data_IF_471231046757
#
_entry.id   IF_471231046757
#
_cell.length_a   1.000
_cell.length_b   1.000
_cell.length_c   1.000
_cell.angle_alpha   90.00
_cell.angle_beta   90.00
_cell.angle_gamma   90.00
#
_symmetry.space_group_name_H-M   'P 1'
#
loop_
_entity.id
_entity.type
_entity.pdbx_description
1 polymer ?
#
# COMPACT_ATOMS: atom_id res chain seq x y z
N UNK A 1 19.01 -5.40 7.92
CA UNK A 1 17.92 -4.59 8.13
C UNK A 1 17.01 -4.94 6.88
N UNK A 2 15.51 -5.20 6.73
CA UNK A 2 14.94 -5.20 5.40
C UNK A 2 13.94 -3.89 5.18
N UNK A 3 13.48 -3.90 3.64
CA UNK A 3 12.87 -3.33 3.25
C UNK A 3 11.46 -3.03 3.94
N UNK A 4 10.48 -2.16 3.94
CA UNK A 4 8.87 -2.12 4.47
C UNK A 4 8.33 -1.78 3.42
N UNK A 5 7.47 -3.05 2.94
CA UNK A 5 6.15 -2.63 1.64
C UNK A 5 5.25 -2.46 2.04
N UNK A 6 4.38 -1.22 1.08
CA UNK A 6 3.03 -0.60 1.90
C UNK A 6 2.03 -1.41 0.53
N UNK A 7 0.68 -1.90 1.02
CA UNK A 7 -0.29 -2.19 0.30
C UNK A 7 -1.31 -1.25 -0.18
N UNK A 8 -1.63 -1.33 -1.19
CA UNK A 8 -3.15 -0.31 -1.09
C UNK A 8 -3.99 -1.43 -1.84
N UNK A 9 -4.20 -1.87 -1.16
CA UNK A 9 -5.67 -3.31 -1.71
C UNK A 9 -6.75 -2.87 -2.46
N UNK A 10 -7.00 -3.04 -3.75
CA UNK A 10 -8.22 -2.83 -4.53
C UNK A 10 -8.47 -4.39 -4.68
N UNK A 11 -9.78 -3.97 -4.95
CA UNK A 11 -10.71 -4.83 -5.61
C UNK A 11 -10.12 -5.67 -7.19
N UNK A 12 -9.79 -4.66 -8.43
CA UNK A 12 -9.39 -4.80 -9.07
C UNK A 12 -7.89 -4.99 -9.36
N UNK A 13 -7.28 -3.89 -9.07
CA UNK A 13 -6.11 -3.31 -9.12
C UNK A 13 -5.62 -3.53 -7.40
N UNK A 14 -4.07 -3.36 -7.16
CA UNK A 14 -3.26 -3.15 -6.17
C UNK A 14 -2.11 -2.33 -6.62
N UNK A 15 -1.58 -1.44 -5.62
CA UNK A 15 -0.81 -0.40 -5.76
C UNK A 15 0.19 -1.32 -4.73
N UNK A 16 1.40 -0.91 -4.76
CA UNK A 16 2.26 -1.07 -4.10
C UNK A 16 3.64 -0.20 -3.87
N UNK A 17 4.18 0.00 -2.76
CA UNK A 17 5.20 0.65 -2.66
C UNK A 17 6.44 0.24 -1.68
N UNK A 18 7.52 0.70 -1.52
CA UNK A 18 8.55 -0.07 -0.71
C UNK A 18 9.82 1.17 -0.41
N UNK A 19 10.39 0.58 0.84
CA UNK A 19 11.35 1.65 1.32
C UNK A 19 12.59 0.99 0.93
N UNK A 20 13.61 1.96 0.87
CA UNK A 20 15.29 1.51 0.43
C UNK A 20 15.19 0.35 1.82
N UNK A 21 16.59 -0.09 2.08
CA UNK A 21 16.58 -0.89 2.55
C UNK A 21 16.98 -0.26 4.09
N UNK A 22 17.91 1.03 4.43
CA UNK A 22 17.51 1.54 5.63
C UNK A 22 16.25 2.26 5.58
N UNK A 23 15.03 2.37 5.27
CA UNK A 23 13.98 2.66 5.54
C UNK A 23 13.80 4.28 5.49
N UNK A 24 14.52 4.80 4.79
CA UNK A 24 14.75 6.65 4.83
C UNK A 24 13.46 7.21 3.98
N UNK A 25 13.31 6.51 2.41
CA UNK A 25 12.18 6.80 1.76
C UNK A 25 11.39 6.34 1.69
N UNK A 26 10.21 6.70 1.02
CA UNK A 26 9.34 5.34 0.82
C UNK A 26 9.07 5.81 -1.18
N UNK A 27 9.13 5.09 -2.10
CA UNK A 27 9.18 4.84 -3.50
C UNK A 27 7.99 4.06 -3.66
N UNK A 28 6.96 4.84 -4.75
CA UNK A 28 6.30 3.72 -5.55
C UNK A 28 6.93 2.78 -6.20
N UNK A 29 6.39 1.50 -6.38
CA UNK A 29 6.92 0.16 -6.90
C UNK A 29 6.35 0.00 -8.24
N UNK A 30 5.05 -0.71 -7.98
CA UNK A 30 4.10 -1.32 -9.12
C UNK A 30 2.90 -0.73 -8.70
N UNK A 31 1.70 -0.85 -9.96
CA UNK A 31 0.29 -1.24 -9.50
C UNK A 31 -0.03 -2.96 -11.20
N UNK A 32 -0.31 -3.68 -10.01
CA UNK A 32 -0.90 -4.73 -10.26
C UNK A 32 -2.14 -5.71 -10.62
N UNK A 33 -2.45 -6.21 -10.89
CA UNK A 33 -3.99 -6.82 -10.94
C UNK A 33 -4.30 -7.81 -9.80
N UNK A 34 -5.12 -7.75 -9.16
CA UNK A 34 -4.89 -7.64 -7.19
C UNK A 34 -4.78 -9.24 -7.54
N UNK A 35 -5.89 -10.21 -8.70
CA UNK A 35 -5.91 -11.75 -8.38
C UNK A 35 -4.17 -12.43 -8.29
N UNK A 36 -3.22 -10.98 -8.95
CA UNK A 36 -1.68 -11.52 -9.29
C UNK A 36 -1.45 -11.46 -7.75
N UNK A 37 -1.60 -10.97 -6.98
CA UNK A 37 -0.95 -10.02 -5.91
C UNK A 37 0.26 -11.20 -4.96
N UNK A 38 -0.41 -12.38 -4.66
CA UNK A 38 -0.32 -13.61 -3.81
C UNK A 38 1.26 -14.14 -4.46
N UNK A 39 1.12 -14.46 -6.05
CA UNK A 39 1.98 -14.65 -6.89
C UNK A 39 3.23 -13.88 -6.70
N UNK A 40 3.01 -12.56 -6.64
CA UNK A 40 3.95 -11.40 -6.90
C UNK A 40 4.39 -11.44 -5.51
N UNK A 41 3.95 -11.29 -4.51
CA UNK A 41 4.26 -11.32 -2.99
C UNK A 41 5.43 -12.77 -2.70
N UNK A 42 4.92 -13.65 -3.29
CA UNK A 42 5.94 -14.75 -3.22
C UNK A 42 7.20 -14.83 -3.70
N UNK A 43 7.15 -13.70 -4.84
CA UNK A 43 8.26 -13.84 -5.60
C UNK A 43 8.89 -12.60 -5.70
N UNK A 44 8.27 -11.57 -4.90
CA UNK A 44 9.32 -10.31 -4.25
C UNK A 44 10.23 -10.71 -2.70
N UNK A 45 9.07 -11.14 -2.46
CA UNK A 45 10.27 -11.72 -0.98
C UNK A 45 11.17 -12.79 -1.52
N UNK A 46 11.06 -13.64 -1.98
CA UNK A 46 12.26 -14.53 -2.27
C UNK A 46 13.38 -13.84 -3.06
N UNK A 47 13.30 -12.30 -3.18
CA UNK A 47 14.48 -11.78 -4.19
C UNK A 47 14.65 -10.67 -3.63
N UNK A 48 13.83 -9.99 -2.28
CA UNK A 48 14.32 -9.06 -1.56
C UNK A 48 13.81 -9.37 0.00
N UNK A 49 14.63 -8.51 0.83
CA UNK A 49 14.35 -8.54 2.26
C UNK A 49 13.48 -7.70 2.47
N UNK A 50 11.91 -8.01 2.59
CA UNK A 50 11.19 -7.66 3.31
C UNK A 50 10.53 -7.77 4.85
N UNK A 51 11.10 -6.79 5.61
CA UNK A 51 10.96 -7.27 7.25
C UNK A 51 9.60 -6.96 7.70
N UNK A 52 8.67 -6.27 6.82
CA UNK A 52 7.58 -5.74 7.82
C UNK A 52 6.89 -5.47 6.92
N UNK A 53 5.25 -5.51 6.69
CA UNK A 53 4.24 -5.07 5.30
C UNK A 53 3.29 -4.46 6.16
N UNK A 54 2.72 -3.12 5.32
CA UNK A 54 1.87 -2.10 5.94
C UNK A 54 0.96 -2.56 4.62
N UNK A 55 -0.74 -2.44 5.29
CA UNK A 55 -1.72 -2.40 4.61
C UNK A 55 -2.47 -0.84 4.47
N UNK A 56 -3.11 -0.64 4.02
CA UNK A 56 -3.82 0.70 4.47
C UNK A 56 -5.16 -0.21 5.00
N UNK A 57 -5.98 0.27 5.90
CA UNK A 57 -6.64 0.09 6.25
C UNK A 57 -8.61 1.43 6.07
N UNK A 58 -9.25 1.26 4.97
CA UNK A 58 -9.68 2.25 4.85
C UNK A 58 -11.12 1.93 6.09
N UNK A 59 -11.28 3.37 6.49
CA UNK A 59 -12.49 3.49 7.52
C UNK A 59 -13.48 4.38 6.74
N UNK A 60 -14.97 4.52 6.91
CA UNK A 60 -15.67 5.57 6.85
C UNK A 60 -15.36 7.09 7.30
N UNK A 61 -16.28 8.09 7.44
CA UNK A 61 -15.48 9.61 7.66
C UNK A 61 -16.07 9.05 9.43
N UNK A 62 -17.28 8.61 10.10
CA UNK A 62 -17.54 8.27 11.65
C UNK A 62 -16.49 7.39 12.05
N UNK A 63 -15.58 6.40 11.45
CA UNK A 63 -14.71 5.72 12.55
C UNK A 63 -14.98 4.35 12.19
N UNK A 64 -15.80 3.98 11.29
CA UNK A 64 -16.48 2.76 11.01
C UNK A 64 -15.53 1.99 9.63
N UNK A 65 -15.59 1.00 9.32
CA UNK A 65 -15.00 -0.25 8.59
C UNK A 65 -15.85 0.34 7.50
N UNK A 66 -14.99 0.82 5.85
CA UNK A 66 -15.15 0.69 4.55
C UNK A 66 -15.77 -0.73 4.16
N UNK A 67 -16.93 -0.65 3.20
CA UNK A 67 -17.13 -1.63 2.66
C UNK A 67 -16.19 -2.36 1.82
N UNK A 68 -14.93 -1.67 1.45
CA UNK A 68 -13.81 -2.24 1.08
C UNK A 68 -13.11 -3.21 1.81
N UNK A 69 -13.35 -3.49 3.15
CA UNK A 69 -13.02 -4.10 4.28
C UNK A 69 -13.71 -5.95 4.13
N UNK A 70 -14.34 -5.54 3.30
CA UNK A 70 -15.14 -7.55 3.02
C UNK A 70 -14.09 -8.03 2.08
N UNK A 71 -13.18 -7.30 0.76
CA UNK A 71 -11.71 -7.47 0.52
C UNK A 71 -10.82 -7.71 1.23
N UNK A 72 -10.48 -6.98 1.74
CA UNK A 72 -9.37 -6.64 2.58
C UNK A 72 -9.08 -7.60 3.50
N UNK A 73 -10.37 -7.57 4.46
CA UNK A 73 -10.17 -8.96 6.08
C UNK A 73 -10.08 -9.73 5.42
N UNK A 74 -10.35 -10.56 4.37
CA UNK A 74 -9.83 -11.99 3.77
C UNK A 74 -8.53 -11.83 3.01
N UNK A 75 -8.41 -11.22 2.64
CA UNK A 75 -6.68 -10.87 1.93
C UNK A 75 -5.66 -11.15 3.32
N UNK A 76 -6.17 -10.06 4.29
CA UNK A 76 -4.91 -10.16 5.43
C UNK A 76 -5.52 -11.45 6.40
N UNK A 77 -6.04 -11.70 6.64
CA UNK A 77 -6.37 -13.51 7.00
C UNK A 77 -5.48 -14.24 6.37
N UNK A 78 -5.69 -14.04 4.64
CA UNK A 78 -4.67 -15.17 3.97
C UNK A 78 -3.17 -14.66 4.02
N UNK A 79 -3.01 -13.81 3.73
CA UNK A 79 -1.23 -13.08 4.26
C UNK A 79 -0.84 -13.84 5.16
N UNK A 80 -1.57 -13.70 6.49
CA UNK A 80 -1.14 -14.15 7.68
C UNK A 80 -1.01 -15.69 8.15
N UNK A 81 -1.41 -16.45 6.72
CA UNK A 81 -1.85 -17.67 6.86
C UNK A 81 -0.46 -18.25 6.22
N UNK A 82 -0.02 -17.52 4.91
CA UNK A 82 0.52 -17.74 3.75
C UNK A 82 1.90 -17.16 3.76
N UNK A 83 2.30 -16.79 4.80
CA UNK A 83 3.33 -15.75 5.05
C UNK A 83 3.70 -15.35 6.44
N UNK A 84 3.61 -16.32 6.93
CA UNK A 84 3.57 -16.44 8.55
C UNK A 84 4.24 -15.52 9.15
N UNK A 85 5.90 -15.57 8.75
CA UNK A 85 7.08 -15.10 9.27
C UNK A 85 7.70 -13.27 9.24
N UNK A 86 6.80 -12.52 8.12
CA UNK A 86 6.15 -11.04 7.39
C UNK A 86 4.98 -10.33 8.53
N UNK A 87 5.73 -10.09 9.89
CA UNK A 87 4.56 -9.08 9.87
C UNK A 87 3.53 -8.55 9.06
N UNK A 88 2.06 -8.34 9.56
CA UNK A 88 1.06 -7.48 8.99
C UNK A 88 0.91 -6.14 9.48
N UNK A 89 1.09 -4.96 9.25
CA UNK A 89 0.63 -3.53 10.08
C UNK A 89 -0.81 -3.13 9.25
N UNK A 90 -1.88 -2.80 9.98
CA UNK A 90 -3.14 -1.67 9.38
C UNK A 90 -2.87 -0.35 9.61
N UNK A 91 -2.70 0.25 8.76
CA UNK A 91 -2.67 1.70 8.70
C UNK A 91 -3.48 2.40 8.31
N UNK A 92 -4.30 3.58 9.59
CA UNK A 92 -5.72 3.87 9.11
C UNK A 92 -5.49 4.89 7.65
N UNK A 93 -6.26 4.75 6.69
CA UNK A 93 -6.00 5.12 5.38
C UNK A 93 -7.00 6.24 5.35
N UNK A 94 -7.74 6.82 6.34
CA UNK A 94 -8.93 7.74 6.22
C UNK A 94 -8.34 9.38 5.37
N UNK A 95 -8.80 9.95 4.45
CA UNK A 95 -8.00 10.97 4.11
C UNK A 95 -7.23 10.69 3.09
N UNK A 96 -6.60 9.25 2.60
CA UNK A 96 -4.97 8.91 2.32
C UNK A 96 -5.51 9.81 0.49
N UNK A 97 -6.70 9.12 -0.13
CA UNK A 97 -6.58 9.66 -1.41
C UNK A 97 -7.15 11.02 -1.89
N UNK A 98 -7.21 11.40 -0.87
CA UNK A 98 -7.56 13.25 -1.04
C UNK A 98 -5.96 13.60 -1.14
N UNK A 99 -5.64 13.25 0.20
CA UNK A 99 -4.18 13.92 0.14
C UNK A 99 -2.92 13.30 -0.77
N UNK A 100 -3.38 12.26 -1.36
CA UNK A 100 -2.92 11.56 -2.78
C UNK A 100 -2.96 12.84 -3.87
N UNK A 101 -4.05 13.07 -4.03
CA UNK A 101 -4.65 13.72 -5.26
C UNK A 101 -3.45 15.20 -4.95
N UNK A 102 -3.55 15.85 -3.96
CA UNK A 102 -3.43 17.07 -3.65
C UNK A 102 -1.88 17.20 -3.66
N UNK A 103 -1.04 15.87 -3.27
CA UNK A 103 0.62 15.38 -3.59
C UNK A 103 0.41 15.44 -4.98
N UNK A 104 -0.19 14.89 -5.68
CA UNK A 104 -0.12 15.12 -7.31
C UNK A 104 -0.11 16.42 -7.97
N UNK A 105 -1.56 17.22 -7.61
CA UNK A 105 -1.42 18.48 -7.93
C UNK A 105 -0.31 19.17 -7.59
N UNK A 106 0.07 19.63 -6.73
CA UNK A 106 1.71 20.17 -5.86
C UNK A 106 2.51 19.57 -6.60
N UNK A 107 2.67 18.52 -7.19
CA UNK A 107 4.09 18.19 -7.47
C UNK A 107 3.67 18.32 -8.99
N UNK A 108 2.79 19.01 -9.61
CA UNK A 108 2.35 19.44 -11.29
C UNK A 108 2.24 18.36 -11.63
N UNK A 109 1.70 17.20 -11.54
CA UNK A 109 1.14 16.05 -12.21
C UNK A 109 0.09 16.64 -13.15
N UNK A 110 0.19 16.21 -14.72
CA UNK A 110 -0.49 16.78 -15.56
C UNK A 110 -1.86 15.72 -15.60
N UNK A 111 -3.05 16.47 -15.86
CA UNK A 111 -4.34 15.85 -15.82
C UNK A 111 -4.67 14.22 -16.48
N UNK A 112 -4.21 14.08 -17.26
CA UNK A 112 -3.94 12.70 -18.15
C UNK A 112 -3.01 11.65 -16.70
N UNK A 113 -2.22 11.75 -16.20
CA UNK A 113 -1.46 10.96 -15.06
C UNK A 113 -2.34 11.02 -13.95
N UNK A 114 -2.74 11.86 -13.62
CA UNK A 114 -4.19 11.57 -12.47
C UNK A 114 -5.42 10.97 -12.92
N UNK A 115 -5.78 10.56 -14.11
CA UNK A 115 -6.67 10.06 -14.37
C UNK A 115 -6.12 8.68 -14.54
N UNK A 116 -4.82 8.00 -14.75
CA UNK A 116 -4.42 7.40 -15.01
C UNK A 116 -4.58 6.09 -13.31
N UNK A 117 -5.64 5.29 -13.17
CA UNK A 117 -5.66 4.70 -12.19
C UNK A 117 -4.82 3.80 -11.71
N UNK A 118 -3.68 3.22 -12.62
CA UNK A 118 -2.18 2.67 -12.18
C UNK A 118 -1.26 3.58 -11.44
N UNK A 119 -0.93 4.79 -11.88
CA UNK A 119 -0.20 5.66 -10.94
C UNK A 119 -0.70 6.18 -10.04
N UNK A 120 -2.30 6.53 -9.45
CA UNK A 120 -2.67 6.93 -8.48
C UNK A 120 -2.33 5.83 -7.02
N UNK A 121 -2.89 4.80 -7.74
CA UNK A 121 -2.23 3.36 -7.06
C UNK A 121 -1.54 3.37 -6.31
N UNK A 122 -0.19 3.16 -6.98
CA UNK A 122 1.04 3.26 -6.27
C UNK A 122 1.19 4.08 -5.97
N UNK A 123 1.32 5.58 -6.07
CA UNK A 123 1.26 6.80 -5.29
C UNK A 123 0.59 6.50 -3.86
N UNK A 124 -1.09 6.35 -3.79
CA UNK A 124 -1.67 5.95 -2.52
C UNK A 124 -0.99 5.08 -1.74
N UNK A 125 -0.23 3.87 -2.75
CA UNK A 125 0.65 3.17 -1.13
C UNK A 125 1.79 3.45 -0.96
N UNK A 126 2.71 4.67 -1.69
CA UNK A 126 3.54 5.54 -1.36
C UNK A 126 3.20 6.44 -0.22
N UNK A 127 2.23 6.99 -0.07
CA UNK A 127 1.75 7.76 0.98
C UNK A 127 1.24 7.21 2.14
N UNK A 128 0.85 6.01 2.21
CA UNK A 128 0.02 4.90 3.04
C UNK A 128 1.79 4.54 4.09
N UNK A 129 2.78 4.40 3.32
CA UNK A 129 4.22 4.33 3.83
C UNK A 129 4.75 5.19 4.11
N UNK A 130 4.78 6.64 3.83
CA UNK A 130 5.25 7.57 4.52
C UNK A 130 4.12 7.86 5.50
N UNK A 131 3.17 8.05 5.72
CA UNK A 131 2.42 8.04 6.68
C UNK A 131 2.87 6.96 7.50
N UNK A 132 3.05 5.76 7.65
CA UNK A 132 3.42 4.80 8.63
C UNK A 132 4.62 4.97 9.38
N UNK A 133 5.98 5.28 8.15
CA UNK A 133 7.19 5.48 8.83
C UNK A 133 6.67 6.90 9.50
N UNK A 134 6.36 7.95 9.21
CA UNK A 134 6.71 8.94 10.27
C UNK A 134 5.68 8.46 11.02
N UNK A 135 5.00 7.59 11.60
CA UNK A 135 4.15 7.29 12.65
C UNK A 135 5.27 6.70 13.63
N UNK A 136 6.43 6.14 13.10
CA UNK A 136 7.24 4.73 13.83
C UNK A 136 8.60 5.71 14.34
N UNK A 137 9.00 6.90 13.87
CA UNK A 137 10.17 7.45 14.11
C UNK A 137 10.08 7.98 15.00
#
# INVERSE_FOLDING_TARGET
MGRILAIDYGRKRTGLAVTDMLRITANPLITIPTHTLEAWLTDYFAKETVDEVVIGHPYQMNGEDSESMQYIQPFINRFRKVFPNIPLKEYDERFTSVIAHQAMIAGGMKKSQRQDKSVVDKLAACIILEGYLDSIR
#
